data_IF_940429363373
#
_entry.id   IF_940429363373
#
_cell.length_a   1.000
_cell.length_b   1.000
_cell.length_c   1.000
_cell.angle_alpha   90.00
_cell.angle_beta   90.00
_cell.angle_gamma   90.00
#
_symmetry.space_group_name_H-M   'P 1'
#
loop_
_entity.id
_entity.type
_entity.pdbx_description
1 polymer ?
#
# COMPACT_ATOMS: atom_id res chain seq x y z
N UNK A 1 29.01 37.21 36.68
CA UNK A 1 30.21 37.11 36.17
C UNK A 1 29.28 35.40 35.70
N UNK A 2 29.33 35.20 34.52
CA UNK A 2 28.37 34.09 33.50
C UNK A 2 29.74 32.64 33.30
N UNK A 3 28.94 31.78 33.67
CA UNK A 3 29.21 30.47 33.38
C UNK A 3 28.04 29.67 33.02
N UNK A 4 27.02 29.76 31.97
CA UNK A 4 26.16 29.17 31.60
C UNK A 4 26.04 27.75 31.76
N UNK A 5 25.47 27.49 32.63
CA UNK A 5 24.71 26.01 32.52
C UNK A 5 24.06 26.23 31.55
N UNK A 6 23.72 24.43 30.66
CA UNK A 6 22.81 24.23 29.73
C UNK A 6 23.55 24.39 28.37
N UNK A 7 24.28 23.18 27.79
CA UNK A 7 24.33 22.96 26.76
C UNK A 7 24.85 21.46 26.60
N UNK A 8 23.73 20.77 26.52
CA UNK A 8 23.57 19.51 25.92
C UNK A 8 22.32 19.12 25.77
N UNK A 9 21.42 20.09 25.48
CA UNK A 9 19.98 19.58 25.15
C UNK A 9 20.38 18.97 23.54
N UNK A 10 19.14 18.29 23.52
CA UNK A 10 19.20 16.54 22.96
C UNK A 10 19.64 16.40 21.97
N UNK A 11 20.91 15.38 21.34
CA UNK A 11 21.12 14.98 19.88
C UNK A 11 19.94 14.65 19.18
N UNK A 12 19.52 15.61 18.12
CA UNK A 12 18.76 15.69 17.32
C UNK A 12 18.75 13.89 16.71
N UNK A 13 16.94 13.47 16.13
CA UNK A 13 16.89 13.45 15.22
C UNK A 13 17.20 13.02 13.88
N UNK A 14 17.56 11.34 14.00
CA UNK A 14 17.68 11.04 12.94
C UNK A 14 17.41 9.37 12.67
N UNK A 15 16.44 9.39 13.36
CA UNK A 15 15.91 7.75 12.77
C UNK A 15 14.90 8.32 11.80
N UNK A 16 15.53 8.16 10.36
CA UNK A 16 14.49 8.84 9.19
C UNK A 16 13.73 7.62 8.53
N UNK A 17 12.85 7.57 8.54
CA UNK A 17 11.60 6.89 7.85
C UNK A 17 12.39 6.57 6.53
N UNK A 18 13.09 5.58 6.36
CA UNK A 18 13.38 5.00 4.98
C UNK A 18 12.07 4.29 4.52
N UNK A 19 10.99 4.61 4.06
CA UNK A 19 9.73 4.27 3.38
C UNK A 19 9.47 4.70 2.13
N UNK A 20 10.98 4.89 1.41
CA UNK A 20 10.12 4.91 -0.63
C UNK A 20 9.68 3.68 -0.80
N UNK A 21 8.81 2.99 -1.38
CA UNK A 21 8.03 2.32 -2.00
C UNK A 21 7.31 2.69 -2.70
N UNK A 22 7.51 4.47 -2.86
CA UNK A 22 6.61 4.96 -4.38
C UNK A 22 7.58 4.59 -6.08
N UNK A 23 7.20 3.24 -5.75
CA UNK A 23 7.42 2.86 -7.02
C UNK A 23 6.05 1.95 -7.91
N UNK A 24 5.91 2.93 -9.16
CA UNK A 24 4.97 1.87 -9.60
C UNK A 24 3.05 2.23 -9.45
N UNK A 25 2.19 3.37 -9.07
CA UNK A 25 1.78 3.68 -9.14
C UNK A 25 1.17 4.12 -10.84
N UNK A 26 0.47 3.12 -11.34
CA UNK A 26 -0.06 3.21 -12.70
C UNK A 26 -1.22 4.35 -12.23
N UNK A 27 -2.24 4.97 -13.15
CA UNK A 27 -3.33 5.81 -13.10
C UNK A 27 -4.58 4.60 -12.42
N UNK A 28 -5.02 5.06 -11.35
CA UNK A 28 -5.75 3.50 -10.60
C UNK A 28 -5.04 3.52 -9.21
N UNK A 29 -3.99 3.76 -9.14
CA UNK A 29 -3.98 3.48 -7.76
C UNK A 29 -3.67 4.98 -6.66
N UNK A 30 -4.74 4.27 -5.48
CA UNK A 30 -4.81 5.38 -4.57
C UNK A 30 -3.71 6.40 -4.30
N UNK A 31 -4.28 7.85 -4.26
CA UNK A 31 -3.27 8.68 -3.85
C UNK A 31 -2.89 9.03 -2.81
N UNK A 32 -1.49 8.75 -1.95
CA UNK A 32 -1.26 8.62 -0.96
C UNK A 32 -1.01 6.88 -0.15
N UNK A 33 -1.57 6.14 -0.76
CA UNK A 33 -1.42 4.27 -0.27
C UNK A 33 -0.05 4.36 -0.31
N UNK A 34 0.13 3.56 1.20
CA UNK A 34 1.11 3.08 2.16
C UNK A 34 0.89 1.46 0.55
N UNK A 35 1.97 0.86 0.89
CA UNK A 35 1.77 -0.70 -0.18
C UNK A 35 2.54 -1.21 0.98
N UNK A 36 2.00 -2.73 1.40
CA UNK A 36 2.45 -4.07 1.49
C UNK A 36 2.41 -4.83 0.77
N UNK A 37 3.18 -5.81 0.40
CA UNK A 37 3.37 -6.50 -0.84
C UNK A 37 3.74 -7.94 -0.02
N UNK A 38 3.20 -8.97 -0.22
CA UNK A 38 3.60 -10.28 -0.15
C UNK A 38 3.98 -11.29 -1.08
N UNK A 39 4.28 -12.16 -1.54
CA UNK A 39 4.63 -13.60 -2.42
C UNK A 39 3.57 -14.53 -1.32
N UNK A 40 2.57 -15.19 -2.14
CA UNK A 40 2.14 -16.34 -1.47
C UNK A 40 2.93 -17.49 -2.01
N UNK A 41 2.05 -18.79 -1.52
CA UNK A 41 3.00 -20.39 -1.42
C UNK A 41 2.79 -20.66 -3.23
N UNK A 42 2.02 -20.05 -3.79
CA UNK A 42 2.02 -20.25 -4.91
C UNK A 42 2.48 -19.80 -6.50
N UNK A 43 3.56 -18.51 -5.86
CA UNK A 43 4.33 -17.84 -6.45
C UNK A 43 3.31 -16.78 -6.62
N UNK A 44 2.14 -16.44 -6.59
CA UNK A 44 1.48 -14.96 -7.01
C UNK A 44 2.07 -13.81 -5.82
N UNK A 45 1.97 -13.14 -6.29
CA UNK A 45 2.81 -11.29 -5.56
C UNK A 45 0.94 -11.03 -5.46
N UNK A 46 0.99 -9.93 -4.18
CA UNK A 46 -0.41 -9.29 -3.43
C UNK A 46 0.55 -8.43 -2.80
N UNK A 47 0.07 -7.16 -3.46
CA UNK A 47 -0.11 -5.90 -3.03
C UNK A 47 -1.14 -5.45 -2.22
N UNK A 48 -1.44 -5.21 -1.18
CA UNK A 48 -2.65 -4.24 -0.56
C UNK A 48 -1.75 -2.58 -0.18
N UNK A 49 -2.99 -1.84 -1.38
CA UNK A 49 -3.08 -0.53 -1.00
C UNK A 49 -3.53 0.31 0.36
N UNK A 50 -3.06 0.35 0.75
CA UNK A 50 -4.03 0.92 2.56
C UNK A 50 -4.19 2.41 1.94
N UNK A 51 -4.71 3.71 2.70
CA UNK A 51 -4.72 4.82 2.49
C UNK A 51 -5.21 5.20 4.44
N UNK A 52 -4.15 6.05 4.72
CA UNK A 52 -4.61 6.33 6.36
C UNK A 52 -4.72 4.99 7.25
N UNK A 53 -4.53 3.70 6.75
CA UNK A 53 -4.39 2.80 7.23
C UNK A 53 -5.85 1.73 6.62
N UNK A 54 -6.50 2.42 6.25
CA UNK A 54 -8.13 1.67 5.42
C UNK A 54 -7.00 1.00 3.85
N UNK A 55 -8.21 0.06 3.73
CA UNK A 55 -7.81 -0.73 2.40
C UNK A 55 -8.88 -0.20 1.42
N UNK A 56 -8.16 -0.04 0.08
CA UNK A 56 -8.85 0.68 -0.85
C UNK A 56 -8.47 -0.11 -2.19
N UNK A 57 -7.64 -0.69 -1.95
CA UNK A 57 -7.20 -1.56 -3.27
C UNK A 57 -6.23 -2.84 -3.11
N UNK A 58 -6.54 -3.87 -3.47
CA UNK A 58 -5.27 -5.12 -3.64
C UNK A 58 -5.12 -5.60 -5.25
N UNK A 59 -4.00 -5.37 -5.38
CA UNK A 59 -3.46 -6.08 -6.88
C UNK A 59 -2.84 -7.03 -6.73
N UNK A 60 -3.19 -8.49 -7.33
CA UNK A 60 -2.58 -9.30 -7.62
C UNK A 60 -2.14 -9.79 -8.62
N UNK A 61 -0.79 -9.94 -9.03
CA UNK A 61 0.59 -10.19 -10.18
C UNK A 61 0.31 -11.83 -9.80
N UNK A 62 -0.74 -12.51 -10.83
CA UNK A 62 -0.28 -13.84 -10.34
C UNK A 62 0.96 -14.80 -10.94
N UNK A 63 1.78 -15.62 -10.86
CA UNK A 63 2.62 -16.23 -11.17
C UNK A 63 2.44 -16.49 -12.63
N UNK A 64 1.30 -16.27 -12.55
CA UNK A 64 1.32 -16.95 -14.38
C UNK A 64 0.11 -16.30 -14.72
N UNK A 65 -0.20 -15.49 -15.86
CA UNK A 65 -1.28 -14.62 -15.96
C UNK A 65 -1.06 -13.22 -16.20
N UNK A 66 -2.02 -12.39 -16.40
CA UNK A 66 -2.10 -11.18 -16.32
C UNK A 66 -2.35 -10.23 -14.71
N UNK A 67 -1.92 -9.42 -14.64
CA UNK A 67 -2.20 -8.85 -13.15
C UNK A 67 -3.61 -8.25 -13.05
N UNK A 68 -4.06 -8.44 -12.02
CA UNK A 68 -5.84 -8.20 -11.98
C UNK A 68 -6.16 -7.02 -10.06
N UNK A 69 -7.21 -6.48 -10.65
CA UNK A 69 -7.40 -5.88 -9.17
C UNK A 69 -8.65 -5.76 -8.65
N UNK A 70 -8.81 -5.77 -7.50
CA UNK A 70 -9.88 -5.45 -6.43
C UNK A 70 -10.04 -4.20 -5.47
N UNK A 71 -11.01 -3.96 -5.58
CA UNK A 71 -11.06 -2.94 -4.92
C UNK A 71 -12.12 -3.04 -3.89
N UNK A 72 -12.13 -1.69 -2.78
CA UNK A 72 -12.94 -2.14 -1.19
C UNK A 72 -13.39 -0.68 -1.81
N UNK A 73 -14.91 -0.88 -1.89
CA UNK A 73 -15.67 0.71 -2.12
C UNK A 73 -16.56 0.56 -1.31
N UNK A 74 -17.35 0.01 -0.16
CA UNK A 74 -17.63 0.50 0.95
C UNK A 74 -16.78 0.38 2.43
N UNK A 75 -15.32 0.52 1.56
CA UNK A 75 -14.67 0.88 3.35
C UNK A 75 -14.74 -0.04 4.05
N UNK A 76 -15.08 -1.31 4.32
CA UNK A 76 -15.27 -1.97 5.30
C UNK A 76 -13.86 -3.03 5.74
N UNK A 77 -12.97 -2.66 4.87
CA UNK A 77 -11.25 -3.51 4.87
C UNK A 77 -11.62 -4.55 4.31
N UNK A 78 -12.32 -5.13 3.46
CA UNK A 78 -12.48 -6.46 2.51
C UNK A 78 -12.82 -5.82 0.88
N UNK A 79 -12.55 -6.31 -0.05
CA UNK A 79 -12.28 -6.30 -0.90
C UNK A 79 -13.44 -6.64 -1.26
N UNK A 80 -14.64 -5.76 -2.18
CA UNK A 80 -15.58 -5.98 -2.07
C UNK A 80 -16.59 -7.74 -2.97
N UNK A 81 -16.66 -8.16 -2.40
CA UNK A 81 -17.36 -9.86 -2.07
C UNK A 81 -18.36 -9.39 -2.00
N UNK A 82 -19.49 -9.44 -2.29
CA UNK A 82 -20.83 -9.53 -1.98
C UNK A 82 -20.88 -10.93 -1.75
N UNK A 83 -21.89 -11.54 -0.29
CA UNK A 83 -21.40 -12.20 0.47
C UNK A 83 -22.24 -13.49 -0.24
N UNK A 84 -21.49 -14.11 -0.16
CA UNK A 84 -21.98 -15.70 -0.90
C UNK A 84 -21.79 -15.75 -2.65
N UNK A 85 -20.77 -14.61 -3.13
CA UNK A 85 -20.35 -14.37 -4.17
C UNK A 85 -18.81 -14.39 -4.64
N UNK A 86 -18.51 -14.75 -5.54
CA UNK A 86 -17.23 -13.94 -6.16
C UNK A 86 -16.88 -12.88 -6.10
N UNK A 87 -15.44 -12.67 -5.35
CA UNK A 87 -14.91 -11.00 -5.54
C UNK A 87 -15.07 -10.30 -7.36
N UNK A 88 -15.19 -9.22 -7.37
CA UNK A 88 -15.77 -8.38 -8.78
C UNK A 88 -14.03 -7.96 -8.79
N UNK A 89 -13.93 -8.78 -9.57
CA UNK A 89 -12.23 -8.87 -10.54
C UNK A 89 -12.05 -8.02 -12.06
N UNK A 90 -11.08 -6.47 -11.70
CA UNK A 90 -10.72 -5.74 -12.56
C UNK A 90 -9.38 -6.12 -13.16
N UNK A 91 -9.77 -5.67 -14.43
CA UNK A 91 -8.40 -5.85 -15.34
C UNK A 91 -8.52 -4.72 -16.33
N UNK A 92 -6.61 -4.19 -15.99
CA UNK A 92 -6.36 -2.90 -16.70
C UNK A 92 -6.45 -3.42 -18.25
N UNK A 93 -7.21 -3.12 -19.25
CA UNK A 93 -7.13 -3.43 -20.35
C UNK A 93 -6.22 -2.15 -21.74
N UNK A 94 -6.05 -1.05 -21.16
CA UNK A 94 -5.11 -0.30 -21.50
C UNK A 94 -4.33 0.57 -20.83
N UNK A 95 -3.18 1.55 -21.03
CA UNK A 95 -3.09 2.56 -20.38
C UNK A 95 -1.98 3.40 -20.64
N UNK A 96 -2.03 4.55 -21.13
CA UNK A 96 -1.55 5.52 -21.46
C UNK A 96 -0.59 6.61 -20.78
#
# INVERSE_FOLDING_TARGET
>A
MKRARLLLLPLLLLGGCATTSGGAAGDGIPAGADVTSKTMGNGDKVDEYRVNGQLEMVRVTPARGAPYFLYDRDHDGHTDAEKDKVNKVYWQLYRW
#
